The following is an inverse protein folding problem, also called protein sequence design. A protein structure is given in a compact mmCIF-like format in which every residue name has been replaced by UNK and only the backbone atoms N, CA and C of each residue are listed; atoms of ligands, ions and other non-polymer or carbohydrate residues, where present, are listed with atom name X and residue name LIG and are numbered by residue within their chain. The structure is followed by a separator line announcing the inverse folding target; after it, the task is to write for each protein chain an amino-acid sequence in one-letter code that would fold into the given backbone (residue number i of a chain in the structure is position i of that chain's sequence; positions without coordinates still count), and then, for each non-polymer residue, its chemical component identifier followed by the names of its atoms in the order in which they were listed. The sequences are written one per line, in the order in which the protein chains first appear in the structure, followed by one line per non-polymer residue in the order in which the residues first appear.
data_IF_337060915924
#
_entry.id   IF_337060915924
#
_cell.length_a   1.000
_cell.length_b   1.000
_cell.length_c   1.000
_cell.angle_alpha   90.00
_cell.angle_beta   90.00
_cell.angle_gamma   90.00
#
_symmetry.space_group_name_H-M   'P 1'
#
loop_
_entity.id
_entity.type
_entity.pdbx_description
1 polymer ?
#
# COMPACT_ATOMS: atom_id res chain seq x y z
N UNK A 1 -7.29 15.08 5.66
CA UNK A 1 -6.13 14.08 5.41
C UNK A 1 -5.56 14.46 4.20
N UNK A 2 -4.65 13.82 4.50
CA UNK A 2 -2.88 14.34 3.67
C UNK A 2 -2.18 12.99 3.19
N UNK A 3 -2.27 13.02 1.89
CA UNK A 3 -2.10 11.73 1.74
C UNK A 3 -0.25 11.65 1.24
N UNK A 4 0.10 10.97 1.58
CA UNK A 4 1.68 10.99 1.36
C UNK A 4 1.97 9.56 0.15
N UNK A 5 2.81 9.84 -0.90
CA UNK A 5 3.32 9.11 -1.93
C UNK A 5 4.50 8.34 -1.68
N UNK A 6 4.44 7.22 -1.81
CA UNK A 6 5.72 6.28 -1.03
C UNK A 6 6.02 5.72 -2.76
N UNK A 7 7.26 5.66 -3.22
CA UNK A 7 7.70 5.57 -4.52
C UNK A 7 8.24 3.87 -4.19
N UNK A 8 7.80 2.80 -5.32
CA UNK A 8 8.01 2.07 -5.04
C UNK A 8 8.92 1.06 -6.18
N UNK A 9 9.47 0.00 -6.43
CA UNK A 9 10.49 -0.38 -7.42
C UNK A 9 9.73 -0.72 -9.11
N UNK A 10 10.24 -0.73 -9.58
CA UNK A 10 9.93 -0.87 -11.29
C UNK A 10 8.76 0.44 -11.66
N UNK A 11 8.92 1.73 -11.32
CA UNK A 11 8.51 3.06 -11.51
C UNK A 11 6.65 2.58 -10.30
N UNK A 12 6.40 2.05 -9.86
CA UNK A 12 5.35 1.47 -8.70
C UNK A 12 4.99 2.72 -8.32
N UNK A 13 3.85 3.27 -7.26
CA UNK A 13 3.68 4.09 -6.55
C UNK A 13 2.42 4.05 -5.72
N UNK A 14 2.84 4.01 -4.68
CA UNK A 14 1.81 3.76 -3.59
C UNK A 14 1.08 5.00 -2.64
N UNK A 15 0.00 5.47 -3.12
CA UNK A 15 -0.78 6.60 -2.42
C UNK A 15 -1.69 5.87 -1.16
N UNK A 16 -0.89 6.50 -0.34
CA UNK A 16 -2.29 6.47 1.35
C UNK A 16 -2.15 7.58 2.04
N UNK A 17 -3.09 7.53 3.03
CA UNK A 17 -2.50 8.63 4.43
C UNK A 17 -1.35 8.83 4.62
N UNK A 18 -1.22 9.99 5.37
CA UNK A 18 0.24 10.02 6.11
C UNK A 18 0.37 9.34 7.26
N UNK A 19 -0.47 8.86 7.82
CA UNK A 19 -0.33 8.03 9.49
C UNK A 19 -0.08 6.63 9.09
N UNK A 20 -0.24 5.93 7.41
CA UNK A 20 0.81 4.71 7.48
C UNK A 20 2.57 4.55 7.38
N UNK A 21 2.56 3.76 7.63
CA UNK A 21 3.85 3.81 7.18
C UNK A 21 4.66 2.52 6.36
N UNK A 22 5.55 3.01 5.57
CA UNK A 22 5.49 1.79 4.71
C UNK A 22 6.88 0.99 4.84
N UNK A 23 7.20 -0.33 4.64
CA UNK A 23 8.60 -0.65 4.82
C UNK A 23 8.75 -1.73 3.49
N UNK A 24 10.11 -1.73 3.12
CA UNK A 24 10.58 -2.52 2.08
C UNK A 24 11.58 -3.16 2.35
N UNK A 25 11.21 -4.57 1.68
CA UNK A 25 13.03 -5.51 1.63
C UNK A 25 12.72 -5.61 0.16
N UNK A 26 13.37 -5.43 -0.85
CA UNK A 26 13.62 -5.71 -2.74
C UNK A 26 12.57 -5.27 -2.90
N UNK A 27 11.38 -6.21 -3.58
CA UNK A 27 10.11 -5.97 -4.34
C UNK A 27 9.45 -5.94 -3.42
N UNK A 28 9.00 -6.72 -2.47
CA UNK A 28 8.30 -6.72 -0.98
C UNK A 28 7.99 -6.00 -0.27
N UNK A 29 6.70 -5.74 0.24
CA UNK A 29 6.17 -4.27 0.94
C UNK A 29 5.35 -4.76 2.55
N UNK A 30 5.48 -4.09 3.54
CA UNK A 30 4.75 -3.91 4.57
C UNK A 30 3.73 -2.91 4.53
N UNK A 31 2.80 -2.48 4.96
CA UNK A 31 2.05 -0.99 5.09
C UNK A 31 1.75 -1.24 6.77
N UNK A 32 2.03 -0.69 7.33
CA UNK A 32 1.79 -0.51 8.94
C UNK A 32 1.05 0.70 8.83
N UNK A 33 0.06 0.03 9.95
CA UNK A 33 -1.06 1.95 10.13
C UNK A 33 -0.13 2.69 10.85
N UNK A 34 -1.52 3.93 11.87
CA UNK A 34 -0.53 4.51 13.12
C UNK A 34 -0.43 3.64 13.85
N UNK A 35 -0.82 2.46 14.63
CA UNK A 35 -0.68 1.49 15.58
C UNK A 35 0.17 0.52 15.62
N UNK A 36 0.70 0.52 14.27
CA UNK A 36 1.61 -0.22 13.86
C UNK A 36 1.42 -1.60 13.32
N UNK A 37 0.22 -1.65 13.46
CA UNK A 37 -0.32 -3.11 12.46
C UNK A 37 -0.50 -3.17 11.19
N UNK A 38 -0.30 -4.55 10.84
CA UNK A 38 0.06 -4.72 9.47
C UNK A 38 -1.53 -4.89 8.68
N UNK A 39 -1.23 -3.62 7.92
CA UNK A 39 -2.44 -3.32 7.03
C UNK A 39 -2.91 -4.53 5.68
N UNK A 40 -1.26 -3.97 5.01
CA UNK A 40 -1.26 -4.68 3.99
C UNK A 40 0.20 -5.36 3.68
N UNK A 41 0.51 -6.26 2.85
CA UNK A 41 1.31 -7.29 2.33
C UNK A 41 1.30 -7.36 0.87
N UNK A 42 2.13 -6.97 0.34
CA UNK A 42 2.17 -6.76 -1.12
C UNK A 42 3.57 -7.02 -1.84
N UNK A 43 4.11 -7.07 -3.23
CA UNK A 43 5.37 -7.32 -3.82
C UNK A 43 4.77 -7.01 -5.15
N UNK A 44 5.55 -5.87 -5.51
CA UNK A 44 5.46 -5.25 -7.23
C UNK A 44 6.95 -6.31 -8.12
N UNK A 45 6.10 -6.26 -9.33
CA UNK A 45 7.26 -6.63 -9.87
C UNK A 45 7.06 -5.63 -11.32
N UNK A 46 8.29 -5.49 -12.87
CA UNK A 46 7.64 -4.88 -13.87
C UNK A 46 6.66 -4.74 -14.50
N UNK A 47 5.88 -5.93 -14.31
CA UNK A 47 4.45 -6.11 -14.92
C UNK A 47 3.26 -6.39 -13.99
N UNK A 48 3.20 -6.77 -12.48
CA UNK A 48 2.30 -7.41 -11.59
C UNK A 48 2.60 -6.23 -10.56
N UNK A 49 1.44 -6.29 -9.52
CA UNK A 49 0.80 -6.06 -8.38
C UNK A 49 0.39 -7.46 -7.50
N UNK A 50 0.51 -7.80 -6.57
CA UNK A 50 0.54 -9.24 -5.68
C UNK A 50 0.42 -8.37 -4.58
N UNK A 51 -0.92 -8.74 -3.83
CA UNK A 51 -1.01 -8.94 -2.20
C UNK A 51 -1.18 -10.17 -1.86
N UNK A 52 -0.44 -10.01 -0.92
CA UNK A 52 -0.11 -11.68 0.09
C UNK A 52 -1.31 -11.70 1.13
N UNK A 53 -1.50 -10.41 1.55
CA UNK A 53 -2.61 -10.15 2.40
C UNK A 53 -2.92 -8.79 2.96
N UNK A 54 -3.90 -8.61 3.22
CA UNK A 54 -4.54 -7.32 3.85
C UNK A 54 -5.85 -7.45 4.58
N UNK A 55 -5.46 -6.71 5.49
CA UNK A 55 -6.51 -6.70 6.84
C UNK A 55 -7.62 -5.93 7.21
N UNK A 56 -8.49 -5.67 8.05
CA UNK A 56 -9.35 -4.80 8.55
C UNK A 56 -10.11 -4.06 7.35
N UNK A 57 -10.55 -4.93 6.16
CA UNK A 57 -11.38 -4.31 5.54
C UNK A 57 -10.79 -2.84 4.48
N UNK A 58 -9.76 -3.57 4.08
CA UNK A 58 -8.75 -2.11 3.95
C UNK A 58 -8.87 -2.29 2.07
N UNK A 59 -9.57 -0.86 1.59
CA UNK A 59 -9.98 -0.63 0.29
C UNK A 59 -8.63 -0.19 -0.40
N UNK A 60 -8.62 -0.70 -1.65
CA UNK A 60 -7.24 -0.13 -2.42
C UNK A 60 -7.78 -0.55 -3.69
N UNK A 61 -7.32 0.68 -4.28
CA UNK A 61 -7.18 0.86 -5.79
C UNK A 61 -5.96 0.54 -6.63
N UNK A 62 -5.83 -0.63 -7.82
CA UNK A 62 -5.42 -0.42 -8.37
C UNK A 62 -4.95 -0.10 -10.00
N UNK A 63 -4.19 0.99 -10.48
CA UNK A 63 -4.50 1.66 -11.47
C UNK A 63 -2.88 1.23 -12.60
N UNK A 64 -3.19 -0.14 -14.02
CA UNK A 64 -2.14 -0.65 -14.22
C UNK A 64 -1.43 -0.05 -14.84
N UNK A 65 -2.76 1.38 -16.06
CA UNK A 65 -1.68 2.10 -16.76
C UNK A 65 -0.64 2.83 -16.29
N UNK A 66 -0.76 3.77 -14.80
CA UNK A 66 0.20 4.10 -14.10
C UNK A 66 1.04 3.82 -13.17
N UNK A 67 0.61 2.22 -13.03
CA UNK A 67 1.87 1.65 -12.12
C UNK A 67 1.19 2.39 -10.56
N UNK A 68 -0.14 2.38 -10.45
CA UNK A 68 0.02 3.18 -9.09
C UNK A 68 -1.66 2.49 -7.96
N UNK A 69 -0.93 2.39 -7.03
CA UNK A 69 -1.89 1.50 -5.84
C UNK A 69 -2.59 2.64 -4.79
N UNK A 70 -3.48 3.06 -4.82
CA UNK A 70 -4.24 3.60 -3.96
C UNK A 70 -4.98 3.43 -3.04
N UNK A 71 -4.18 3.55 -1.74
CA UNK A 71 -5.33 3.16 -0.53
C UNK A 71 -6.66 3.99 -0.17
N UNK A 72 -7.88 3.38 -0.34
CA UNK A 72 -8.96 4.42 -0.48
C UNK A 72 -9.71 4.82 1.14
N UNK A 73 -9.00 4.38 2.36
CA UNK A 73 -9.94 4.22 3.07
C UNK A 73 -8.85 4.22 4.27
N UNK A 74 -9.01 4.63 5.56
CA UNK A 74 -8.16 4.32 7.19
C UNK A 74 -9.30 3.29 7.35
N UNK A 75 -9.22 1.68 7.96
CA UNK A 75 -9.90 0.51 8.58
C UNK A 75 -10.32 1.68 10.10
N UNK A 76 -10.84 1.83 10.73
CA UNK A 76 -11.19 2.09 11.86
C UNK A 76 -12.15 0.69 12.84
N UNK A 77 -11.60 0.34 13.56
CA UNK A 77 -11.64 -0.69 14.85
C UNK A 77 -13.59 -0.16 14.84
N UNK A 78 -14.61 -0.98 14.10
CA UNK A 78 -16.04 -0.96 14.39
C UNK A 78 -16.05 -1.94 15.86
#
# INVERSE_FOLDING_TARGET
MANKTHGLLNGWTLLADKSYKLFANQNSYVLLDEENDVAMQFTVTDQEFEVLSSNWNLHFKMIPAFKTVKILNIPTEE
#
